data_IF_912652491410
#
_entry.id   IF_912652491410
#
_cell.length_a   1.000
_cell.length_b   1.000
_cell.length_c   1.000
_cell.angle_alpha   90.00
_cell.angle_beta   90.00
_cell.angle_gamma   90.00
#
_symmetry.space_group_name_H-M   'P 1'
#
loop_
_entity.id
_entity.type
_entity.pdbx_description
1 polymer ?
#
# COMPACT_ATOMS: atom_id res chain seq x y z
N UNK A 1 2.48 14.97 21.42
CA UNK A 1 1.32 14.44 21.62
C UNK A 1 1.15 13.11 20.94
N UNK A 2 1.62 13.14 19.67
CA UNK A 2 1.56 12.01 18.39
C UNK A 2 2.50 11.16 18.45
N UNK A 3 3.61 11.59 19.09
CA UNK A 3 4.92 10.45 19.10
C UNK A 3 4.52 9.13 19.98
N UNK A 4 3.74 9.41 20.79
CA UNK A 4 3.12 8.38 21.50
C UNK A 4 2.72 7.00 20.99
N UNK A 5 1.73 7.59 19.92
CA UNK A 5 0.94 6.64 19.12
C UNK A 5 1.83 5.67 18.59
N UNK A 6 3.08 6.56 17.70
CA UNK A 6 3.85 5.11 16.82
C UNK A 6 4.82 4.82 17.76
N UNK A 7 4.56 4.39 18.73
CA UNK A 7 5.62 3.79 19.52
C UNK A 7 5.34 2.15 19.40
N UNK A 8 6.33 1.49 19.15
CA UNK A 8 6.24 0.33 18.47
C UNK A 8 5.18 -0.90 19.29
N UNK A 9 5.20 -0.56 20.75
CA UNK A 9 4.34 -1.41 21.75
C UNK A 9 2.51 -1.13 21.40
N UNK A 10 2.36 0.34 21.28
CA UNK A 10 1.26 0.84 20.47
C UNK A 10 0.85 0.33 19.75
N UNK A 11 1.08 -0.07 18.61
CA UNK A 11 1.04 -0.25 16.91
C UNK A 11 0.64 -2.15 17.82
N UNK A 12 1.42 -2.35 18.23
CA UNK A 12 0.94 -4.28 18.76
C UNK A 12 0.12 -4.29 18.90
N UNK A 13 -0.45 -3.84 19.82
CA UNK A 13 -1.76 -3.78 20.78
C UNK A 13 -2.96 -3.21 20.12
N UNK A 14 -3.02 -2.20 19.15
CA UNK A 14 -3.76 -2.18 17.81
C UNK A 14 -3.84 -3.11 16.88
N UNK A 15 -2.76 -3.72 16.33
CA UNK A 15 -2.89 -4.76 15.39
C UNK A 15 -3.39 -5.74 16.19
N UNK A 16 -3.32 -6.40 17.23
CA UNK A 16 -3.78 -7.05 18.33
C UNK A 16 -5.07 -6.82 18.69
N UNK A 17 -5.76 -5.78 18.42
CA UNK A 17 -7.03 -5.38 18.57
C UNK A 17 -8.01 -5.65 16.94
N UNK A 18 -6.65 -5.09 15.82
CA UNK A 18 -7.62 -5.48 14.67
C UNK A 18 -7.35 -6.89 14.17
N UNK A 19 -6.51 -8.08 15.32
CA UNK A 19 -6.56 -9.24 14.75
C UNK A 19 -7.74 -9.74 14.80
N UNK A 20 -8.18 -9.09 16.26
CA UNK A 20 -9.45 -9.42 17.04
C UNK A 20 -10.67 -9.44 15.96
N UNK A 21 -10.81 -8.66 15.60
CA UNK A 21 -12.24 -7.79 14.85
C UNK A 21 -12.08 -8.81 13.49
N UNK A 22 -10.92 -8.12 12.56
CA UNK A 22 -10.84 -8.80 11.77
C UNK A 22 -10.08 -10.40 11.21
N UNK A 23 -10.07 -10.81 11.95
CA UNK A 23 -9.14 -12.22 12.42
C UNK A 23 -8.00 -12.09 11.53
N UNK A 24 -6.24 -13.04 12.06
CA UNK A 24 -5.60 -13.01 11.53
C UNK A 24 -5.68 -13.67 10.23
N UNK A 25 -6.56 -14.25 9.93
CA UNK A 25 -6.59 -15.20 8.47
C UNK A 25 -6.73 -13.86 6.99
N UNK A 26 -7.62 -12.82 7.65
CA UNK A 26 -8.43 -11.73 6.48
C UNK A 26 -7.14 -10.77 6.31
N UNK A 27 -6.21 -10.54 7.19
CA UNK A 27 -4.90 -9.54 7.08
C UNK A 27 -4.38 -10.21 5.80
N UNK A 28 -4.11 -11.13 5.49
CA UNK A 28 -3.27 -11.19 4.02
C UNK A 28 -4.29 -11.18 3.20
N UNK A 29 -5.37 -12.06 3.17
CA UNK A 29 -6.70 -11.94 1.95
C UNK A 29 -6.26 -10.36 1.57
N UNK A 30 -6.60 -9.59 2.28
CA UNK A 30 -6.72 -8.31 2.35
C UNK A 30 -5.18 -7.51 1.45
N UNK A 31 -4.29 -7.74 2.16
CA UNK A 31 -2.53 -7.70 1.78
C UNK A 31 -2.45 -8.10 0.21
N UNK A 32 -3.17 -9.05 0.10
CA UNK A 32 -2.87 -9.87 -1.53
C UNK A 32 -3.49 -8.87 -2.24
N UNK A 33 -4.99 -8.61 -2.34
CA UNK A 33 -5.91 -8.03 -2.95
C UNK A 33 -5.15 -6.75 -2.98
N UNK A 34 -4.92 -5.85 -1.76
CA UNK A 34 -4.58 -4.49 -2.04
C UNK A 34 -3.34 -4.72 -2.87
N UNK A 35 -2.34 -5.28 -2.58
CA UNK A 35 -0.78 -5.62 -3.12
C UNK A 35 -0.97 -5.65 -4.45
N UNK A 36 -1.84 -6.64 -4.77
CA UNK A 36 -2.14 -6.70 -6.45
C UNK A 36 -2.77 -5.20 -7.34
N UNK A 37 -3.86 -4.96 -6.69
CA UNK A 37 -4.37 -3.59 -7.07
C UNK A 37 -3.12 -2.23 -7.37
N UNK A 38 -2.39 -2.12 -6.16
CA UNK A 38 -1.23 -1.31 -5.91
C UNK A 38 0.02 -1.81 -7.46
N UNK A 39 0.04 -3.01 -7.63
CA UNK A 39 1.27 -3.47 -8.77
C UNK A 39 0.71 -3.00 -10.32
N UNK A 40 -0.86 -3.08 -10.03
CA UNK A 40 -1.54 -3.22 -11.55
C UNK A 40 -1.64 -1.30 -11.57
N UNK A 41 -1.54 -0.82 -10.34
CA UNK A 41 -1.70 0.84 -10.70
C UNK A 41 -0.52 1.40 -10.99
N UNK A 42 0.88 0.89 -10.31
CA UNK A 42 2.55 0.91 -10.80
C UNK A 42 2.78 1.22 -11.98
N UNK A 43 1.99 -0.34 -12.68
CA UNK A 43 2.27 -0.76 -13.86
C UNK A 43 1.64 0.41 -14.96
N UNK A 44 0.43 0.60 -14.53
CA UNK A 44 -0.58 1.87 -15.48
C UNK A 44 0.73 3.29 -15.18
N UNK A 45 0.77 3.32 -14.26
CA UNK A 45 1.59 4.48 -14.44
C UNK A 45 2.58 5.20 -14.95
N UNK A 46 3.28 3.55 -15.09
CA UNK A 46 4.58 3.71 -15.53
C UNK A 46 4.66 3.66 -16.88
N UNK A 47 3.90 2.97 -17.89
CA UNK A 47 3.23 2.80 -19.21
C UNK A 47 2.81 4.13 -19.37
N UNK A 48 2.12 5.31 -18.64
CA UNK A 48 1.53 6.24 -18.87
C UNK A 48 3.30 7.29 -19.46
N UNK A 49 4.03 7.50 -18.26
CA UNK A 49 5.41 8.03 -18.25
C UNK A 49 6.03 7.66 -19.56
N UNK A 50 6.49 6.62 -19.63
CA UNK A 50 7.28 6.02 -20.72
C UNK A 50 6.36 6.40 -21.91
N UNK A 51 5.39 6.70 -22.27
CA UNK A 51 4.60 7.01 -23.52
C UNK A 51 4.57 8.55 -23.61
N UNK A 52 4.87 9.49 -22.31
CA UNK A 52 5.15 10.44 -22.07
C UNK A 52 6.24 11.29 -22.53
N UNK A 53 7.35 10.48 -22.60
CA UNK A 53 8.58 11.00 -22.88
C UNK A 53 9.13 10.57 -24.64
N UNK A 54 8.25 9.82 -24.92
CA UNK A 54 8.71 9.52 -26.54
C UNK A 54 7.68 10.73 -27.75
N UNK A 55 7.36 11.45 -26.81
CA UNK A 55 6.79 12.17 -28.03
C UNK A 55 6.89 13.95 -27.80
N UNK A 56 8.16 14.08 -27.48
CA UNK A 56 9.07 15.35 -27.59
C UNK A 56 9.76 15.07 -29.08
N UNK A 57 9.30 15.84 -30.35
CA UNK A 57 9.48 15.75 -31.35
C UNK A 57 11.02 16.65 -30.97
N UNK A 58 12.05 16.80 -30.90
CA UNK A 58 13.37 17.52 -30.38
C UNK A 58 13.26 18.80 -31.77
N UNK A 59 13.41 19.97 -31.74
CA UNK A 59 13.38 21.07 -32.60
C UNK A 59 15.11 20.63 -32.93
#
# INVERSE_FOLDING_TARGET
MFEGLLQPMHLLVILGIALLVFGPKKLPELGKGLGDGIRGFRSAMKEISESTDAELPKP
#
